data_IF_617954663400
#
_entry.id   IF_617954663400
#
_cell.length_a   1.000
_cell.length_b   1.000
_cell.length_c   1.000
_cell.angle_alpha   90.00
_cell.angle_beta   90.00
_cell.angle_gamma   90.00
#
_symmetry.space_group_name_H-M   'P 1'
#
loop_
_entity.id
_entity.type
_entity.pdbx_description
1 polymer ?
#
# COMPACT_ATOMS: atom_id res chain seq x y z
N UNK A 1 -5.50 0.39 19.93
CA UNK A 1 -6.59 0.59 20.12
C UNK A 1 -7.70 0.66 18.79
N UNK A 2 -8.65 0.30 18.82
CA UNK A 2 -8.95 -0.59 17.65
C UNK A 2 -10.18 0.84 16.88
N UNK A 3 -9.64 2.02 16.55
CA UNK A 3 -11.15 2.62 16.13
C UNK A 3 -11.52 2.50 15.06
N UNK A 4 -13.28 2.34 15.40
CA UNK A 4 -13.89 2.00 14.39
C UNK A 4 -13.71 2.63 12.60
N UNK A 5 -13.34 3.94 13.09
CA UNK A 5 -13.01 4.71 11.76
C UNK A 5 -11.35 4.05 10.84
N UNK A 6 -10.85 3.57 11.92
CA UNK A 6 -9.72 3.05 10.84
C UNK A 6 -10.08 1.83 10.55
N UNK A 7 -10.61 0.52 10.81
CA UNK A 7 -11.32 -0.48 10.60
C UNK A 7 -12.13 -0.26 9.20
N UNK A 8 -12.92 1.36 9.34
CA UNK A 8 -13.82 1.53 7.91
C UNK A 8 -12.46 2.21 6.99
N UNK A 9 -11.78 2.87 7.04
CA UNK A 9 -10.68 3.61 6.05
C UNK A 9 -9.57 2.51 5.55
N UNK A 10 -9.62 1.33 6.06
CA UNK A 10 -9.57 -0.06 5.32
C UNK A 10 -9.71 -1.17 4.89
N UNK A 11 -11.01 -0.73 4.11
CA UNK A 11 -11.01 -1.13 3.77
C UNK A 11 -11.43 -1.62 1.88
N UNK A 12 -11.70 -2.40 0.88
CA UNK A 12 -10.97 -2.14 0.18
C UNK A 12 -12.29 -0.88 -0.46
N UNK A 13 -11.72 -0.39 -1.36
CA UNK A 13 -13.22 0.78 -2.26
C UNK A 13 -13.62 0.39 -3.81
N UNK A 14 -13.79 -0.70 -3.97
CA UNK A 14 -13.73 -1.40 -5.30
C UNK A 14 -13.27 -0.54 -6.34
N UNK A 15 -11.69 -0.45 -6.16
CA UNK A 15 -10.67 -0.27 -7.36
C UNK A 15 -10.55 -1.25 -8.34
N UNK A 16 -10.76 -2.56 -7.98
CA UNK A 16 -10.71 -3.96 -9.14
C UNK A 16 -10.97 -5.39 -8.50
N UNK A 17 -10.32 -6.13 -8.88
CA UNK A 17 -10.26 -7.32 -8.61
C UNK A 17 -9.65 -7.94 -7.31
N UNK A 18 -8.26 -7.25 -7.12
CA UNK A 18 -7.09 -7.58 -6.54
C UNK A 18 -7.05 -6.99 -5.31
N UNK A 19 -7.03 -7.77 -4.33
CA UNK A 19 -6.84 -7.67 -2.89
C UNK A 19 -6.08 -8.11 -2.12
N UNK A 20 -5.36 -7.65 -1.62
CA UNK A 20 -4.19 -8.70 -1.04
C UNK A 20 -3.91 -8.02 0.55
N UNK A 21 -3.85 -8.69 2.02
CA UNK A 21 -4.13 -8.37 3.33
C UNK A 21 -2.68 -9.33 3.78
N UNK A 22 -1.64 -8.24 4.26
CA UNK A 22 -0.35 -8.78 4.61
C UNK A 22 -0.16 -8.56 6.41
N UNK A 23 -0.03 -9.42 7.03
CA UNK A 23 -0.17 -9.37 8.64
C UNK A 23 1.13 -8.03 8.81
N UNK A 24 0.56 -7.32 9.88
CA UNK A 24 1.32 -5.80 10.09
C UNK A 24 2.09 -5.91 11.60
N UNK A 25 3.03 -5.69 11.74
CA UNK A 25 3.39 -6.19 13.49
C UNK A 25 3.92 -4.97 14.02
N UNK A 26 4.19 -4.20 13.14
CA UNK A 26 4.61 -2.22 13.43
C UNK A 26 3.86 -1.48 12.19
N UNK A 27 3.83 -0.19 13.19
CA UNK A 27 3.15 0.67 12.21
C UNK A 27 4.71 1.13 11.25
N UNK A 28 4.25 0.89 10.03
CA UNK A 28 4.92 1.24 8.73
C UNK A 28 5.12 3.20 8.32
N UNK A 29 6.35 3.90 8.19
CA UNK A 29 6.15 5.27 8.00
C UNK A 29 6.01 4.83 6.35
N UNK A 30 4.68 5.74 6.26
CA UNK A 30 3.78 5.04 5.13
C UNK A 30 4.24 6.67 3.76
N UNK A 31 5.02 7.76 4.55
CA UNK A 31 6.07 8.60 3.64
C UNK A 31 7.44 7.88 2.98
N UNK A 32 8.04 7.34 3.89
CA UNK A 32 9.22 7.13 3.56
C UNK A 32 8.67 5.39 2.42
N UNK A 33 7.89 4.71 3.23
CA UNK A 33 7.44 3.54 2.40
C UNK A 33 6.82 4.18 0.63
N UNK A 34 6.28 5.43 0.38
CA UNK A 34 5.62 5.76 -0.58
C UNK A 34 6.78 6.31 -1.76
N UNK A 35 7.70 6.73 -0.98
CA UNK A 35 9.00 6.95 -2.14
C UNK A 35 9.92 6.17 -2.09
N UNK A 36 10.14 4.85 -1.44
CA UNK A 36 10.46 3.92 -1.97
C UNK A 36 9.87 3.28 -2.99
N UNK A 37 8.63 3.04 -2.40
CA UNK A 37 7.70 2.38 -3.73
C UNK A 37 7.58 2.91 -5.38
N UNK A 38 7.99 4.49 -4.57
CA UNK A 38 7.80 5.33 -6.04
C UNK A 38 9.15 4.94 -6.92
N UNK A 39 10.52 4.77 -6.12
CA UNK A 39 11.67 4.88 -7.12
C UNK A 39 12.11 3.51 -7.48
N UNK A 40 10.82 2.22 -6.83
CA UNK A 40 11.27 1.14 -7.33
C UNK A 40 10.78 1.13 -8.75
N UNK A 41 9.70 1.21 -8.89
CA UNK A 41 8.41 1.50 -9.77
C UNK A 41 9.44 2.14 -10.96
N UNK A 42 9.67 3.26 -10.53
CA UNK A 42 10.44 3.91 -11.82
C UNK A 42 11.01 3.03 -11.74
N UNK A 43 12.22 3.10 -11.59
CA UNK A 43 13.27 1.52 -11.46
C UNK A 43 12.67 0.75 -12.96
N UNK A 44 11.24 -0.06 -12.66
CA UNK A 44 10.92 -0.92 -13.28
C UNK A 44 10.69 -0.51 -14.98
N UNK A 45 10.70 0.96 -15.14
CA UNK A 45 10.36 1.93 -16.11
C UNK A 45 9.11 2.14 -16.45
N UNK A 46 8.45 2.44 -15.24
CA UNK A 46 6.77 3.28 -15.05
C UNK A 46 7.31 4.46 -14.67
N UNK A 47 5.74 5.71 -15.37
CA UNK A 47 5.28 6.45 -14.66
C UNK A 47 4.90 6.53 -13.44
N UNK A 48 5.09 6.91 -12.13
CA UNK A 48 4.43 7.10 -10.77
C UNK A 48 3.65 7.71 -10.52
N UNK A 49 2.89 8.25 -9.80
CA UNK A 49 2.57 9.15 -9.15
C UNK A 49 2.28 8.72 -7.38
N UNK A 50 2.21 9.54 -6.78
CA UNK A 50 2.27 8.70 -5.29
C UNK A 50 1.25 9.98 -4.54
N UNK A 51 0.57 9.90 -3.97
CA UNK A 51 -0.35 10.86 -3.05
C UNK A 51 -0.25 9.76 -1.31
N UNK A 52 -0.21 10.59 -0.59
CA UNK A 52 0.05 9.54 0.66
C UNK A 52 -0.85 10.58 2.12
N UNK A 53 -0.90 10.01 2.72
CA UNK A 53 -1.83 10.60 4.26
C UNK A 53 -0.62 9.58 5.22
N UNK A 54 -0.82 9.71 6.69
CA UNK A 54 -0.38 9.19 7.96
C UNK A 54 -0.97 7.31 7.84
N UNK A 55 -2.13 6.48 7.52
CA UNK A 55 -2.12 5.37 7.08
C UNK A 55 -2.48 4.84 5.44
N UNK A 56 -2.45 5.92 4.66
CA UNK A 56 -2.82 5.17 3.44
C UNK A 56 -1.50 5.65 2.37
N UNK A 57 -1.59 4.83 1.47
CA UNK A 57 -0.91 5.83 0.04
C UNK A 57 -1.48 5.19 -0.92
N UNK A 58 -2.17 5.63 -1.77
CA UNK A 58 -2.41 6.15 -3.27
C UNK A 58 -1.28 6.14 -4.47
N UNK A 59 -0.75 5.13 -4.96
CA UNK A 59 0.12 4.70 -5.92
C UNK A 59 -0.58 4.85 -7.66
N UNK A 60 -0.40 5.77 -8.66
CA UNK A 60 -1.29 5.53 -9.34
C UNK A 60 0.33 5.35 -10.98
N UNK A 61 0.41 4.06 -10.75
CA UNK A 61 1.29 3.48 -12.26
C UNK A 61 0.99 3.76 -13.33
N UNK A 62 1.37 4.26 -14.23
CA UNK A 62 1.85 4.01 -15.79
C UNK A 62 2.72 3.51 -16.99
N UNK A 63 2.06 2.76 -17.38
CA UNK A 63 3.39 1.25 -18.35
C UNK A 63 3.34 2.69 -19.56
N UNK A 64 4.97 2.87 -19.45
CA UNK A 64 5.25 3.84 -20.78
C UNK A 64 5.26 2.99 -22.08
N UNK A 65 4.44 3.20 -22.87
CA UNK A 65 4.65 2.41 -24.12
C UNK A 65 3.29 1.84 -24.36
N UNK A 66 2.33 1.68 -23.60
CA UNK A 66 1.25 0.52 -23.72
C UNK A 66 0.03 2.16 -24.00
N UNK A 67 -1.01 1.97 -24.18
CA UNK A 67 -2.18 2.55 -24.49
C UNK A 67 -2.66 3.01 -23.40
N UNK A 68 -2.98 4.08 -22.49
CA UNK A 68 -4.09 4.66 -21.62
C UNK A 68 -4.26 3.91 -20.34
N UNK A 69 -4.03 3.07 -19.81
CA UNK A 69 -4.11 2.56 -18.75
C UNK A 69 -3.61 3.11 -17.41
N UNK A 70 -3.80 3.21 -16.20
CA UNK A 70 -3.28 3.81 -15.30
C UNK A 70 -3.89 2.65 -14.15
N UNK A 71 -2.53 1.80 -13.37
CA UNK A 71 -2.99 0.82 -12.46
C UNK A 71 -2.97 2.17 -10.93
N UNK A 72 -3.84 2.40 -10.23
CA UNK A 72 -4.59 2.56 -9.00
C UNK A 72 -4.17 1.67 -8.37
N UNK A 73 -3.32 1.49 -6.79
CA UNK A 73 -2.86 0.89 -6.19
C UNK A 73 -3.66 1.61 -4.65
N UNK A 74 -3.99 1.19 -3.91
CA UNK A 74 -4.55 1.82 -2.83
C UNK A 74 -3.77 0.56 -1.77
N UNK A 75 -2.72 1.60 -0.54
CA UNK A 75 -2.11 1.02 0.20
C UNK A 75 -2.53 1.28 1.76
N UNK A 76 -3.20 0.84 2.24
CA UNK A 76 -3.78 0.93 4.07
C UNK A 76 -3.26 0.40 4.76
N UNK A 77 -2.99 0.81 5.95
CA UNK A 77 -2.19 -0.02 7.39
C UNK A 77 -2.89 0.67 8.42
N UNK A 78 -3.73 -0.72 8.78
CA UNK A 78 -4.49 -0.95 10.21
C UNK A 78 -3.08 -1.07 11.28
N UNK A 79 -3.94 -1.13 12.33
CA UNK A 79 -3.12 -1.66 13.49
C UNK A 79 -2.22 -3.05 13.58
N UNK A 80 -2.86 -4.04 12.64
CA UNK A 80 -2.61 -5.50 12.66
C UNK A 80 -2.27 -6.08 11.26
N UNK A 81 -2.58 -5.22 10.20
CA UNK A 81 -2.76 -5.74 8.71
C UNK A 81 -2.18 -4.69 8.07
N UNK A 82 -1.92 -4.51 6.42
CA UNK A 82 -2.04 -3.77 5.89
C UNK A 82 -2.73 -4.84 4.73
N UNK A 83 -3.67 -3.32 4.03
CA UNK A 83 -4.51 -4.23 3.02
C UNK A 83 -3.55 -3.16 0.94
N UNK A 84 -3.56 -3.92 0.63
CA UNK A 84 -3.07 -3.70 -0.58
C UNK A 84 -4.27 -3.85 -1.80
N UNK A 85 -4.97 -2.82 -2.09
CA UNK A 85 -5.98 -3.24 -3.26
C UNK A 85 -5.33 -2.47 -4.48
N UNK A 86 -5.94 -3.22 -5.98
CA UNK A 86 -5.33 -2.57 -6.87
C UNK A 86 -6.36 -2.94 -7.98
N UNK A 87 -6.33 -2.00 -8.94
CA UNK A 87 -7.12 -2.39 -10.36
C UNK A 87 -6.76 -1.13 -11.01
N UNK A 88 -7.50 -1.11 -12.32
CA UNK A 88 -7.10 -0.54 -13.82
C UNK A 88 -7.97 0.67 -14.06
N UNK A 89 -7.21 1.93 -14.45
CA UNK A 89 -8.21 3.28 -14.84
C UNK A 89 -7.36 3.01 -15.97
N UNK A 90 -8.92 4.23 -16.45
CA UNK A 90 -8.57 4.80 -18.21
C UNK A 90 -7.97 6.31 -18.16
N UNK A 91 -7.51 6.51 -16.80
CA UNK A 91 -6.59 7.97 -16.40
C UNK A 91 -6.26 8.04 -15.28
N UNK A 92 -5.52 9.20 -15.27
CA UNK A 92 -4.83 9.72 -13.91
C UNK A 92 -6.14 10.36 -13.24
N UNK A 93 -5.84 9.69 -11.55
CA UNK A 93 -6.60 10.47 -10.43
C UNK A 93 -5.83 11.44 -10.19
N UNK A 94 -5.54 12.99 -9.53
CA UNK A 94 -5.51 14.06 -8.70
C UNK A 94 -5.75 14.23 -8.01
N UNK A 95 -5.64 13.17 -6.93
CA UNK A 95 -6.11 13.31 -5.30
C UNK A 95 -5.71 14.64 -4.34
N UNK A 96 -4.55 14.60 -5.11
CA UNK A 96 -4.10 16.19 -4.29
C UNK A 96 -4.82 17.49 -4.41
N UNK A 97 -4.87 17.47 -5.65
CA UNK A 97 -5.37 19.12 -6.23
C UNK A 97 -7.18 18.89 -5.98
N UNK A 98 -7.72 18.11 -5.34
CA UNK A 98 -9.14 17.87 -4.89
C UNK A 98 -8.89 17.96 -2.86
N UNK A 99 -7.67 17.72 -2.68
CA UNK A 99 -7.68 17.76 -0.82
C UNK A 99 -7.02 19.24 -0.79
N UNK A 100 -5.92 19.93 -1.39
CA UNK A 100 -5.36 21.07 -1.54
C UNK A 100 -6.62 22.58 -1.90
N UNK A 101 -7.48 22.18 -2.40
CA UNK A 101 -8.84 22.97 -2.95
C UNK A 101 -9.52 23.20 -2.05
N UNK A 102 -9.45 22.41 -0.95
CA UNK A 102 -10.56 22.16 0.69
C UNK A 102 -9.78 22.66 1.39
N UNK A 103 -8.44 23.34 1.65
CA UNK A 103 -7.55 23.83 2.50
C UNK A 103 -7.21 23.28 3.96
N UNK A 104 -7.91 21.74 3.94
CA UNK A 104 -7.67 20.80 5.15
C UNK A 104 -6.57 19.81 5.07
N UNK A 105 -5.39 19.76 4.13
CA UNK A 105 -4.40 18.97 4.18
C UNK A 105 -5.19 17.34 3.48
N UNK A 106 -4.81 16.31 3.69
CA UNK A 106 -4.52 15.39 2.97
C UNK A 106 -4.65 14.60 4.22
N UNK A 107 -5.69 13.82 4.47
CA UNK A 107 -6.19 13.20 5.67
C UNK A 107 -6.73 12.04 5.12
N UNK A 108 -6.34 10.46 5.97
CA UNK A 108 -6.77 9.11 5.56
C UNK A 108 -8.15 9.21 5.31
N UNK A 109 -9.31 9.67 5.63
CA UNK A 109 -10.35 9.90 4.99
C UNK A 109 -11.16 10.54 4.17
N UNK A 110 -10.03 11.62 3.65
CA UNK A 110 -10.08 12.62 2.46
C UNK A 110 -10.01 11.59 1.53
N UNK A 111 -8.76 10.71 1.37
CA UNK A 111 -8.10 9.73 0.63
C UNK A 111 -9.04 8.94 -0.10
N UNK A 112 -9.48 8.07 1.49
CA UNK A 112 -10.43 7.16 0.94
C UNK A 112 -11.82 6.74 0.49
N UNK A 113 -12.42 8.09 1.08
CA UNK A 113 -13.64 8.75 0.48
C UNK A 113 -13.41 9.21 -1.02
N UNK A 114 -12.70 9.90 -1.37
CA UNK A 114 -11.87 10.30 -2.26
C UNK A 114 -12.04 9.01 -3.60
N UNK A 115 -11.27 8.25 -3.04
CA UNK A 115 -11.08 7.41 -4.13
C UNK A 115 -12.55 6.34 -4.31
N UNK A 116 -12.91 6.06 -3.19
CA UNK A 116 -14.21 5.38 -3.16
C UNK A 116 -15.47 6.36 -4.07
N UNK A 117 -15.69 7.50 -3.92
CA UNK A 117 -15.91 8.49 -5.36
C UNK A 117 -16.02 8.14 -6.26
N UNK A 118 -14.59 8.42 -7.02
CA UNK A 118 -14.30 7.96 -8.05
C UNK A 118 -14.37 6.58 -8.58
N UNK A 119 -14.25 5.63 -7.58
CA UNK A 119 -14.09 4.22 -8.15
C UNK A 119 -15.77 3.37 -7.62
N UNK A 120 -16.33 4.02 -7.02
CA UNK A 120 -18.43 3.21 -7.03
C UNK A 120 -18.38 3.72 -8.31
N UNK A 121 -18.08 4.89 -9.15
CA UNK A 121 -18.76 4.93 -10.43
C UNK A 121 -18.27 4.52 -11.41
N UNK A 122 -16.43 4.60 -11.61
CA UNK A 122 -15.52 4.33 -12.81
C UNK A 122 -15.31 2.93 -13.17
N UNK A 123 -16.11 1.73 -13.15
CA UNK A 123 -16.53 0.98 -13.25
C UNK A 123 -17.56 0.56 -14.48
N UNK A 124 -18.38 1.36 -14.76
CA UNK A 124 -19.23 1.34 -15.94
C UNK A 124 -18.61 1.51 -17.05
N UNK A 125 -17.38 1.47 -18.01
CA UNK A 125 -16.32 1.59 -18.71
C UNK A 125 -15.52 1.13 -19.20
N UNK A 126 -15.11 0.08 -18.36
CA UNK A 126 -13.59 -0.56 -18.78
C UNK A 126 -14.32 -1.93 -19.64
N UNK A 127 -13.42 -2.10 -21.07
CA UNK A 127 -13.51 -2.82 -21.91
C UNK A 127 -12.52 -3.92 -21.52
N UNK A 128 -13.22 -5.03 -21.61
CA UNK A 128 -13.00 -6.45 -20.77
C UNK A 128 -11.56 -7.09 -21.64
N UNK A 129 -11.88 -6.76 -23.10
CA UNK A 129 -10.98 -7.11 -24.18
C UNK A 129 -9.27 -6.44 -23.75
N UNK A 130 -9.12 -5.28 -23.92
CA UNK A 130 -7.76 -4.67 -23.57
C UNK A 130 -7.34 -4.54 -21.59
N UNK A 131 -8.12 -5.23 -21.12
CA UNK A 131 -7.84 -5.20 -19.83
C UNK A 131 -7.22 -7.15 -19.69
N UNK A 132 -7.14 -7.85 -20.26
CA UNK A 132 -6.75 -9.28 -20.20
C UNK A 132 -5.30 -9.60 -20.45
N UNK A 133 -4.39 -8.34 -20.87
CA UNK A 133 -2.91 -7.97 -21.32
C UNK A 133 -2.50 -7.39 -20.28
N UNK A 134 -3.36 -6.64 -19.69
CA UNK A 134 -2.93 -5.52 -18.23
C UNK A 134 -2.88 -6.28 -17.17
N UNK A 135 -3.37 -7.90 -16.29
CA UNK A 135 -3.55 -8.46 -15.70
C UNK A 135 -1.81 -8.83 -15.16
N UNK A 136 -1.17 -9.21 -16.14
CA UNK A 136 0.12 -10.00 -16.24
C UNK A 136 0.79 -8.63 -15.74
N UNK A 137 0.87 -7.37 -16.32
CA UNK A 137 1.76 -6.43 -15.44
C UNK A 137 1.36 -5.91 -14.12
N UNK A 138 -0.17 -5.83 -13.92
CA UNK A 138 -0.44 -5.52 -12.65
C UNK A 138 -0.39 -6.50 -11.50
N UNK A 139 -0.17 -7.99 -12.22
CA UNK A 139 0.61 -8.93 -11.24
C UNK A 139 1.99 -8.30 -10.90
N UNK A 140 2.76 -7.98 -11.41
CA UNK A 140 4.57 -7.73 -11.45
C UNK A 140 4.51 -6.61 -10.70
N UNK A 141 3.66 -5.50 -10.55
CA UNK A 141 3.78 -4.13 -10.31
C UNK A 141 2.82 -4.57 -8.30
N UNK A 142 2.07 -5.65 -8.03
CA UNK A 142 1.69 -6.12 -6.65
C UNK A 142 2.88 -6.98 -6.27
N UNK A 143 3.64 -7.74 -6.86
CA UNK A 143 4.59 -8.45 -6.51
C UNK A 143 5.60 -7.58 -5.85
N UNK A 144 6.12 -6.66 -6.70
CA UNK A 144 7.23 -5.61 -6.27
C UNK A 144 6.84 -4.67 -5.30
N UNK A 145 5.42 -4.68 -5.04
CA UNK A 145 4.91 -3.74 -3.78
C UNK A 145 5.02 -4.58 -2.62
N UNK A 146 4.01 -5.47 -2.57
CA UNK A 146 4.27 -6.52 -1.64
C UNK A 146 5.83 -6.87 -1.28
N UNK A 147 7.11 -7.21 -2.06
CA UNK A 147 8.26 -7.40 -1.46
C UNK A 147 8.59 -6.04 -0.87
N UNK A 148 8.02 -5.15 -1.11
CA UNK A 148 9.04 -3.78 -0.56
C UNK A 148 8.51 -3.43 1.23
N UNK A 149 6.93 -3.95 0.71
CA UNK A 149 6.62 -3.83 2.10
C UNK A 149 6.72 -5.03 3.39
N UNK A 150 6.74 -5.83 2.62
CA UNK A 150 7.56 -7.05 3.38
C UNK A 150 9.11 -6.81 3.84
N UNK A 151 9.86 -6.26 3.13
CA UNK A 151 10.96 -5.55 3.50
C UNK A 151 10.77 -4.63 4.51
N UNK A 152 10.11 -3.80 4.53
CA UNK A 152 9.91 -2.55 5.46
C UNK A 152 8.83 -3.01 6.85
N UNK A 153 7.94 -4.20 6.89
CA UNK A 153 7.93 -4.81 8.08
C UNK A 153 9.17 -5.44 8.81
N UNK A 154 9.80 -6.04 8.02
CA UNK A 154 11.43 -6.75 8.73
C UNK A 154 12.32 -5.86 8.64
N UNK A 155 12.28 -4.72 8.56
CA UNK A 155 13.82 -3.34 8.62
C UNK A 155 13.79 -3.35 9.96
N UNK A 156 12.87 -4.06 10.84
CA UNK A 156 12.64 -3.05 12.38
C UNK A 156 13.12 -4.52 13.37
N UNK A 157 13.50 -6.06 12.42
CA UNK A 157 13.84 -6.83 13.35
C UNK A 157 15.18 -6.95 12.90
N UNK A 158 16.04 -6.03 13.19
CA UNK A 158 17.66 -6.35 13.05
C UNK A 158 18.05 -7.64 14.00
N UNK A 159 17.43 -8.12 14.48
CA UNK A 159 17.44 -9.45 15.28
C UNK A 159 17.03 -10.40 15.29
N UNK A 160 17.30 -11.65 15.24
CA UNK A 160 16.27 -12.73 15.45
C UNK A 160 16.89 -13.37 16.77
N UNK A 161 15.75 -14.05 17.44
CA UNK A 161 15.90 -14.56 18.98
C UNK A 161 17.16 -16.01 19.09
N UNK A 162 18.37 -15.71 19.59
CA UNK A 162 19.37 -16.73 19.44
C UNK A 162 19.09 -18.40 19.65
N UNK A 163 17.37 -18.17 20.46
CA UNK A 163 17.10 -19.52 20.65
C UNK A 163 15.84 -20.17 20.38
N UNK A 164 15.18 -19.58 19.03
CA UNK A 164 14.33 -20.24 18.65
C UNK A 164 13.98 -19.24 17.46
N UNK A 165 14.85 -18.13 16.64
CA UNK A 165 14.64 -17.56 15.63
C UNK A 165 14.07 -16.61 14.71
N UNK A 166 13.13 -16.30 15.57
CA UNK A 166 12.05 -15.82 15.83
C UNK A 166 12.52 -14.34 15.73
N UNK A 167 11.99 -13.64 14.74
CA UNK A 167 12.46 -12.09 14.26
C UNK A 167 11.85 -10.73 15.98
N UNK A 168 12.53 -10.61 16.45
CA UNK A 168 13.06 -9.74 17.54
C UNK A 168 13.04 -8.25 17.50
N UNK A 169 12.18 -7.41 18.35
CA UNK A 169 13.14 -5.76 17.95
C UNK A 169 14.10 -5.64 19.23
N UNK A 170 15.32 -5.01 18.91
CA UNK A 170 16.22 -4.92 19.35
C UNK A 170 15.85 -3.57 21.52
N UNK A 171 15.08 -3.49 21.52
CA UNK A 171 14.58 -2.75 22.45
C UNK A 171 13.35 -4.20 23.41
N UNK A 172 13.35 -5.32 22.87
CA UNK A 172 12.92 -5.87 23.35
C UNK A 172 13.66 -7.05 24.42
N UNK A 173 13.60 -7.43 25.42
CA UNK A 173 13.80 -7.72 26.73
C UNK A 173 13.83 -9.41 26.75
N UNK A 174 12.77 -9.55 26.18
CA UNK A 174 12.34 -10.73 26.48
C UNK A 174 11.50 -11.85 24.99
N UNK A 175 11.85 -12.61 24.28
CA UNK A 175 11.13 -12.81 23.17
C UNK A 175 9.68 -13.27 23.37
N UNK A 176 8.87 -12.92 22.73
CA UNK A 176 7.59 -13.31 22.67
C UNK A 176 7.20 -14.61 22.29
N UNK A 177 7.55 -15.41 21.71
CA UNK A 177 7.43 -16.89 21.10
C UNK A 177 8.21 -17.59 22.37
N UNK A 178 9.38 -17.75 22.44
CA UNK A 178 10.06 -18.72 23.40
C UNK A 178 10.34 -18.41 24.83
N UNK A 179 9.84 -16.93 25.14
CA UNK A 179 9.86 -16.50 26.52
C UNK A 179 11.09 -16.05 26.97
N UNK A 180 12.15 -16.17 26.67
CA UNK A 180 13.02 -16.48 26.35
C UNK A 180 14.19 -14.58 26.52
N UNK A 181 14.80 -14.32 27.38
CA UNK A 181 15.62 -13.47 27.56
C UNK A 181 16.73 -12.92 26.00
N UNK A 182 16.63 -11.77 25.37
CA UNK A 182 17.12 -11.06 24.20
C UNK A 182 18.43 -10.38 24.57
N UNK A 183 19.37 -11.17 24.73
CA UNK A 183 21.11 -10.44 25.05
C UNK A 183 21.37 -10.66 23.61
N UNK A 184 21.56 -9.64 23.15
CA UNK A 184 22.08 -9.11 21.50
C UNK A 184 23.20 -8.15 22.49
N UNK A 185 24.16 -8.86 22.23
CA UNK A 185 25.61 -8.30 22.31
C UNK A 185 25.88 -7.54 20.90
#
# INVERSE_FOLDING_TARGET
MNNPIYSYICQPVGIGTKVIQLPLYRPLNTKELSKDLVLYLRGQGYRVYSTYSPNIIVLQVHAVGIRSHYYTIKICQSSNFILIESGITNGRVELERAGLNTGLGITDEFLHSSLFALFSGALAGVDVASVLGSYEEENKILSGVQQIILYYENQGFQYSCPHCGMRVERTWKYCPHCGRALNFK
#
